data_IF_118263647732
#
_entry.id   IF_118263647732
#
_cell.length_a   1.000
_cell.length_b   1.000
_cell.length_c   1.000
_cell.angle_alpha   90.00
_cell.angle_beta   90.00
_cell.angle_gamma   90.00
#
_symmetry.space_group_name_H-M   'P 1'
#
loop_
_entity.id
_entity.type
_entity.pdbx_description
1 polymer ?
#
# COMPACT_ATOMS: atom_id res chain seq x y z
N UNK A 1 -10.03 -5.62 -19.54
CA UNK A 1 -9.37 -6.02 -18.27
C UNK A 1 -9.76 -6.44 -17.10
N UNK A 2 -9.42 -7.82 -16.36
CA UNK A 2 -9.73 -8.24 -15.33
C UNK A 2 -8.57 -8.77 -14.55
N UNK A 3 -8.83 -8.90 -13.19
CA UNK A 3 -8.16 -9.66 -11.90
C UNK A 3 -6.91 -10.93 -12.61
N UNK A 4 -7.90 -11.81 -13.26
CA UNK A 4 -6.62 -12.78 -13.65
C UNK A 4 -5.61 -12.38 -14.72
N UNK A 5 -5.68 -11.85 -15.61
CA UNK A 5 -5.15 -10.96 -16.50
C UNK A 5 -4.12 -9.91 -15.89
N UNK A 6 -3.96 -9.66 -14.62
CA UNK A 6 -3.04 -8.69 -14.48
C UNK A 6 -2.14 -9.62 -13.53
N UNK A 7 -2.96 -10.63 -13.05
CA UNK A 7 -2.35 -11.47 -12.00
C UNK A 7 -1.36 -12.50 -13.04
N UNK A 8 -1.62 -12.85 -14.09
CA UNK A 8 -1.05 -13.59 -15.45
C UNK A 8 0.15 -12.67 -15.50
N UNK A 9 0.02 -11.12 -15.59
CA UNK A 9 1.19 -10.35 -16.02
C UNK A 9 1.71 -10.29 -15.64
N UNK A 10 1.92 -9.90 -14.05
CA UNK A 10 2.65 -9.98 -12.90
C UNK A 10 3.50 -11.63 -12.51
N UNK A 11 2.72 -12.52 -12.65
CA UNK A 11 3.63 -13.99 -12.76
C UNK A 11 4.45 -14.07 -13.43
N UNK A 12 4.04 -13.40 -15.48
CA UNK A 12 4.87 -13.83 -15.91
C UNK A 12 6.24 -11.96 -16.30
N UNK A 13 6.70 -11.85 -15.09
CA UNK A 13 7.54 -10.70 -14.63
C UNK A 13 7.22 -9.69 -15.39
N UNK A 14 6.21 -9.13 -15.53
CA UNK A 14 5.87 -7.82 -16.66
C UNK A 14 5.27 -6.58 -15.32
N UNK A 15 5.63 -5.31 -15.64
CA UNK A 15 5.42 -4.31 -15.10
C UNK A 15 3.74 -4.50 -15.55
N UNK A 16 3.34 -3.66 -14.21
CA UNK A 16 1.67 -2.92 -14.41
C UNK A 16 2.16 -1.76 -14.47
N UNK A 17 0.70 -1.28 -15.05
CA UNK A 17 0.51 0.42 -15.24
C UNK A 17 -0.62 0.51 -14.34
N UNK A 18 -0.62 1.69 -13.85
CA UNK A 18 -1.45 2.20 -12.75
C UNK A 18 -2.49 2.32 -13.15
N UNK A 19 -3.54 2.25 -13.93
CA UNK A 19 -4.53 1.82 -14.60
C UNK A 19 -5.28 0.36 -14.11
N UNK A 20 -4.09 -0.69 -14.07
CA UNK A 20 -4.21 -2.03 -13.68
C UNK A 20 -4.27 -2.30 -12.07
N UNK A 21 -3.40 -1.17 -11.73
CA UNK A 21 -2.92 -1.38 -10.19
C UNK A 21 -4.25 -0.77 -9.27
N UNK A 22 -4.89 0.17 -10.00
CA UNK A 22 -6.02 1.18 -9.79
C UNK A 22 -7.47 0.07 -10.18
N UNK A 23 -7.37 -0.04 -10.82
CA UNK A 23 -8.40 -1.27 -11.47
C UNK A 23 -8.53 -2.39 -9.72
N UNK A 24 -7.20 -3.26 -9.63
CA UNK A 24 -7.23 -4.62 -9.20
C UNK A 24 -7.69 -3.87 -7.31
N UNK A 25 -7.15 -2.88 -7.31
CA UNK A 25 -7.33 -2.43 -5.68
C UNK A 25 -9.00 -1.74 -5.59
N UNK A 26 -9.34 -1.13 -6.40
CA UNK A 26 -10.71 -0.46 -6.57
C UNK A 26 -12.01 -1.75 -6.59
N UNK A 27 -11.74 -3.12 -7.37
CA UNK A 27 -12.60 -4.17 -7.54
C UNK A 27 -12.63 -4.52 -6.26
N UNK A 28 -11.54 -4.40 -5.53
CA UNK A 28 -11.01 -5.74 -4.02
C UNK A 28 -12.39 -4.67 -3.42
N UNK A 29 -12.07 -3.58 -3.66
CA UNK A 29 -12.43 -2.83 -2.13
C UNK A 29 -14.09 -3.45 -1.85
N UNK A 30 -14.69 -2.68 -3.56
CA UNK A 30 -16.24 -2.90 -4.11
C UNK A 30 -16.41 -4.20 -3.93
N UNK A 31 -15.43 -5.43 -3.55
CA UNK A 31 -15.87 -6.87 -3.42
C UNK A 31 -16.28 -7.93 -5.06
N UNK A 32 -15.85 -7.21 -5.93
CA UNK A 32 -16.10 -7.47 -7.38
C UNK A 32 -14.82 -8.49 -7.24
N UNK A 33 -13.63 -8.27 -6.63
CA UNK A 33 -12.39 -9.49 -6.46
C UNK A 33 -12.39 -9.95 -5.65
N UNK A 34 -12.74 -11.38 -5.59
CA UNK A 34 -12.39 -12.53 -4.70
C UNK A 34 -11.32 -12.54 -4.22
N UNK A 35 -11.11 -12.94 -3.13
CA UNK A 35 -9.68 -12.99 -1.99
C UNK A 35 -8.79 -13.96 -2.22
N UNK A 36 -9.47 -15.02 -2.76
CA UNK A 36 -8.45 -16.26 -3.75
C UNK A 36 -7.26 -15.27 -4.92
N UNK A 37 -8.19 -14.22 -5.69
CA UNK A 37 -7.42 -13.79 -6.69
C UNK A 37 -6.45 -12.77 -6.03
N UNK A 38 -6.92 -11.86 -4.72
CA UNK A 38 -5.33 -10.94 -4.58
C UNK A 38 -4.69 -11.95 -3.65
N UNK A 39 -5.19 -13.19 -3.42
CA UNK A 39 -3.62 -14.01 -2.90
C UNK A 39 -3.13 -14.08 -3.58
N UNK A 40 -3.54 -14.64 -4.98
CA UNK A 40 -2.41 -15.24 -6.15
C UNK A 40 -1.56 -14.10 -6.41
N UNK A 41 -2.54 -12.53 -6.75
CA UNK A 41 -1.74 -11.78 -7.00
C UNK A 41 -0.44 -11.22 -6.17
N UNK A 42 -0.97 -11.71 -4.56
CA UNK A 42 0.28 -10.99 -3.75
C UNK A 42 1.11 -11.72 -3.76
N UNK A 43 1.14 -13.47 -3.78
CA UNK A 43 2.51 -14.23 -4.09
C UNK A 43 3.37 -14.21 -5.26
N UNK A 44 2.00 -13.70 -6.84
CA UNK A 44 3.19 -13.17 -7.82
C UNK A 44 4.29 -11.90 -7.65
N UNK A 45 3.70 -10.82 -6.81
CA UNK A 45 4.03 -9.64 -6.30
C UNK A 45 5.45 -10.00 -5.18
N UNK A 46 5.18 -11.31 -4.66
CA UNK A 46 6.33 -11.66 -3.72
C UNK A 46 7.46 -12.20 -3.94
N UNK A 47 6.77 -13.06 -5.40
CA UNK A 47 7.84 -13.77 -6.03
C UNK A 47 8.40 -13.34 -7.36
N UNK A 48 8.17 -11.78 -7.52
CA UNK A 48 8.56 -11.50 -8.60
C UNK A 48 9.14 -9.94 -8.79
N UNK A 49 8.94 -9.02 -7.55
CA UNK A 49 8.64 -7.85 -7.09
C UNK A 49 7.73 -7.17 -8.05
N UNK A 50 7.96 -5.73 -7.45
CA UNK A 50 7.07 -4.39 -7.87
C UNK A 50 8.47 -4.03 -8.28
N UNK A 51 8.54 -2.98 -9.39
CA UNK A 51 9.66 -1.61 -9.75
C UNK A 51 9.19 -0.57 -8.81
N UNK A 52 9.55 0.35 -8.93
CA UNK A 52 10.01 1.49 -7.90
C UNK A 52 8.56 2.49 -8.36
N UNK A 53 7.91 2.31 -9.47
CA UNK A 53 7.16 3.09 -10.15
C UNK A 53 5.78 2.66 -10.13
N UNK A 54 5.35 1.01 -9.87
CA UNK A 54 4.64 0.05 -9.33
C UNK A 54 4.08 0.09 -7.68
N UNK A 55 5.63 0.55 -7.19
CA UNK A 55 5.33 0.27 -6.14
C UNK A 55 4.81 1.62 -5.16
N UNK A 56 5.14 2.91 -5.80
CA UNK A 56 4.47 4.14 -5.76
C UNK A 56 2.94 4.44 -5.82
N UNK A 57 2.59 3.68 -7.49
CA UNK A 57 1.43 3.68 -8.02
C UNK A 57 0.42 2.55 -6.78
N UNK A 58 0.99 1.44 -6.51
CA UNK A 58 0.12 1.07 -5.60
C UNK A 58 -0.21 1.49 -3.73
N UNK A 59 1.10 2.69 -3.74
CA UNK A 59 0.74 3.25 -2.59
C UNK A 59 0.14 4.54 -2.23
N UNK A 60 -0.14 5.34 -4.13
CA UNK A 60 -0.98 5.92 -4.14
C UNK A 60 -2.05 5.82 -4.27
N UNK A 61 -2.87 4.54 -4.80
CA UNK A 61 -4.03 3.89 -4.93
C UNK A 61 -4.88 3.66 -3.58
N UNK A 62 -3.69 3.31 -2.68
CA UNK A 62 -3.89 2.85 -1.52
C UNK A 62 -4.16 3.82 -1.17
N UNK A 63 -3.15 4.38 -0.53
CA UNK A 63 -3.86 6.30 0.04
C UNK A 63 -4.90 7.04 -0.39
N UNK A 64 -5.45 6.87 -1.30
CA UNK A 64 -6.78 7.11 -1.62
C UNK A 64 -7.93 6.55 -1.75
N UNK A 65 -7.80 5.53 -1.38
CA UNK A 65 -8.84 4.36 -1.25
C UNK A 65 -10.21 5.04 0.05
N UNK A 66 -9.18 5.74 0.73
CA UNK A 66 -9.92 5.97 2.20
C UNK A 66 -10.07 7.81 2.50
N UNK A 67 -10.02 8.04 3.49
CA UNK A 67 -10.54 8.89 4.22
C UNK A 67 -8.69 9.71 4.42
N UNK A 68 -8.17 10.96 3.71
CA UNK A 68 -7.33 11.63 3.89
C UNK A 68 -7.47 12.61 5.04
N UNK A 69 -6.44 12.30 6.15
CA UNK A 69 -6.86 13.10 7.23
C UNK A 69 -5.87 14.35 6.42
N UNK A 70 -6.57 15.82 7.01
CA UNK A 70 -6.14 17.03 7.10
C UNK A 70 -5.73 17.19 8.04
N UNK A 71 -4.54 17.71 8.61
CA UNK A 71 -3.66 18.76 9.20
C UNK A 71 -3.38 20.00 9.52
N UNK A 72 -4.23 20.53 8.44
CA UNK A 72 -3.86 21.98 8.15
C UNK A 72 -4.11 22.67 9.37
N UNK A 73 -4.68 22.60 10.27
CA UNK A 73 -5.35 23.37 10.97
C UNK A 73 -3.75 23.43 12.82
N UNK A 74 -2.83 22.70 12.64
CA UNK A 74 -2.06 21.85 13.15
C UNK A 74 -0.78 23.06 12.76
N UNK A 75 -0.75 24.11 13.48
CA UNK A 75 0.44 25.13 12.65
C UNK A 75 1.81 24.61 12.69
N UNK A 76 2.04 24.21 13.99
CA UNK A 76 3.09 23.61 14.00
C UNK A 76 4.05 22.69 13.11
N UNK A 77 5.34 22.64 12.57
CA UNK A 77 5.65 20.79 11.37
C UNK A 77 4.77 19.77 12.18
N UNK A 78 4.48 18.58 11.34
CA UNK A 78 3.99 17.73 11.78
C UNK A 78 5.16 16.35 11.11
N UNK A 79 5.27 15.67 12.46
CA UNK A 79 6.20 14.63 12.11
C UNK A 79 5.61 13.12 12.45
N UNK A 80 6.29 12.38 11.72
CA UNK A 80 5.38 10.66 11.89
C UNK A 80 6.69 9.95 12.28
N UNK A 81 6.72 9.02 12.81
CA UNK A 81 7.76 8.11 12.79
C UNK A 81 7.10 6.36 13.11
N UNK A 82 7.42 5.95 11.63
CA UNK A 82 6.85 4.67 11.84
C UNK A 82 8.04 3.44 12.18
N UNK A 83 7.65 2.11 13.09
CA UNK A 83 8.76 0.87 12.50
C UNK A 83 8.56 0.11 11.37
N UNK A 84 9.01 -0.86 11.05
CA UNK A 84 8.93 -1.60 10.30
C UNK A 84 8.42 -3.10 11.05
N UNK A 85 9.07 -3.07 12.26
CA UNK A 85 9.20 -4.24 13.34
C UNK A 85 10.10 -4.85 13.86
N UNK A 86 9.79 -4.93 15.13
CA UNK A 86 11.37 -5.26 15.96
C UNK A 86 10.93 -6.31 16.87
N UNK A 87 11.42 -7.30 17.94
CA UNK A 87 11.31 -7.76 19.12
C UNK A 87 11.51 -6.71 20.31
N UNK A 88 10.78 -6.35 21.22
CA UNK A 88 10.52 -5.16 21.78
C UNK A 88 10.65 -3.62 21.68
N UNK A 89 10.80 -3.65 19.75
CA UNK A 89 10.81 -1.75 20.09
C UNK A 89 9.70 -1.35 20.80
N UNK A 90 9.73 -0.23 21.90
CA UNK A 90 9.14 0.28 22.34
C UNK A 90 9.39 1.76 22.42
N UNK A 91 10.30 2.40 21.20
CA UNK A 91 10.87 3.50 20.60
C UNK A 91 9.29 4.43 20.68
N UNK A 92 8.58 4.21 19.64
CA UNK A 92 7.13 4.83 20.19
C UNK A 92 6.38 5.97 21.00
N UNK A 93 6.44 4.74 22.63
CA UNK A 93 5.97 5.11 23.75
C UNK A 93 6.79 5.90 24.07
N UNK A 94 7.81 6.06 23.82
CA UNK A 94 9.01 7.00 24.55
C UNK A 94 8.96 8.47 23.99
N UNK A 95 9.11 8.52 22.68
CA UNK A 95 9.67 9.24 21.41
C UNK A 95 8.28 10.09 20.93
N UNK A 96 6.70 9.49 21.37
CA UNK A 96 5.69 10.56 21.21
C UNK A 96 5.95 12.20 22.27
N UNK A 97 5.60 11.36 23.58
CA UNK A 97 5.51 12.50 24.67
C UNK A 97 7.06 13.62 24.94
N UNK A 98 8.06 12.46 24.26
CA UNK A 98 9.39 13.21 24.39
C UNK A 98 9.69 14.51 23.47
N UNK A 99 9.43 14.12 22.33
CA UNK A 99 9.01 14.93 21.04
C UNK A 99 7.81 16.13 21.24
N UNK A 100 7.40 15.52 21.81
CA UNK A 100 5.91 17.12 22.12
C UNK A 100 6.02 17.63 23.21
N UNK A 101 6.80 17.82 24.07
CA UNK A 101 7.07 18.54 25.37
C UNK A 101 7.84 19.60 25.00
#
# INVERSE_FOLDING_TARGET
MNSVQIIKKKRDKQNLSREEIEYLINSYLKGETADYQISAFLMSVFLNGMNDEETFFLTEVMLNSGKIIDLSDIRKPKIDKHSTGGVGDKVSIILAPQIAA
#
